data_IF_279075056887
#
_entry.id   IF_279075056887
#
_cell.length_a   1.000
_cell.length_b   1.000
_cell.length_c   1.000
_cell.angle_alpha   90.00
_cell.angle_beta   90.00
_cell.angle_gamma   90.00
#
_symmetry.space_group_name_H-M   'P 1'
#
loop_
_entity.id
_entity.type
_entity.pdbx_description
1 polymer ?
#
# COMPACT_ATOMS: atom_id res chain seq x y z
N UNK A 1 -13.17 9.68 6.14
CA UNK A 1 -11.41 9.53 5.88
C UNK A 1 -11.60 8.71 5.33
N UNK A 2 -10.35 7.63 4.17
CA UNK A 2 -10.12 6.81 3.78
C UNK A 2 -9.65 5.59 3.91
N UNK A 3 -8.88 5.94 5.33
CA UNK A 3 -8.17 4.82 6.19
C UNK A 3 -9.54 4.30 6.72
N UNK A 4 -10.33 5.02 7.50
CA UNK A 4 -11.58 5.03 8.39
C UNK A 4 -12.58 3.49 7.64
N UNK A 5 -12.61 3.78 6.31
CA UNK A 5 -13.73 3.01 5.26
C UNK A 5 -12.76 2.01 5.07
N UNK A 6 -11.66 1.94 5.26
CA UNK A 6 -10.37 0.76 3.92
C UNK A 6 -10.13 -0.17 5.17
N UNK A 7 -10.07 0.26 6.32
CA UNK A 7 -9.93 -0.73 7.89
C UNK A 7 -10.47 -1.60 7.90
N UNK A 8 -11.82 -1.33 8.06
CA UNK A 8 -13.19 -2.70 8.67
C UNK A 8 -13.10 -3.47 7.28
N UNK A 9 -12.83 -2.91 5.92
CA UNK A 9 -13.06 -4.07 4.96
C UNK A 9 -11.56 -4.87 4.69
N UNK A 10 -10.96 -4.07 5.34
CA UNK A 10 -9.14 -5.17 5.43
C UNK A 10 -9.26 -6.17 6.24
N UNK A 11 -9.69 -6.02 7.38
CA UNK A 11 -10.05 -6.64 8.73
C UNK A 11 -11.01 -7.59 8.21
N UNK A 12 -12.42 -7.54 8.02
CA UNK A 12 -13.37 -8.38 7.48
C UNK A 12 -13.45 -9.04 6.48
N UNK A 13 -12.89 -8.63 4.99
CA UNK A 13 -12.90 -9.27 3.94
C UNK A 13 -11.43 -10.05 3.81
N UNK A 14 -10.32 -8.66 3.76
CA UNK A 14 -9.08 -9.28 3.36
C UNK A 14 -8.21 -10.00 4.14
N UNK A 15 -8.21 -9.56 5.15
CA UNK A 15 -6.96 -10.64 6.53
C UNK A 15 -7.78 -12.16 6.33
N UNK A 16 -8.83 -11.96 6.37
CA UNK A 16 -9.56 -13.55 6.49
C UNK A 16 -9.03 -14.65 5.35
N UNK A 17 -8.92 -13.43 4.18
CA UNK A 17 -8.42 -14.26 2.77
C UNK A 17 -6.91 -14.93 3.07
N UNK A 18 -6.18 -14.03 3.39
CA UNK A 18 -4.65 -14.19 3.12
C UNK A 18 -4.26 -15.29 4.68
N UNK A 19 -5.22 -15.39 5.89
CA UNK A 19 -5.01 -16.01 6.84
C UNK A 19 -5.22 -17.60 6.21
N UNK A 20 -5.87 -17.56 5.64
CA UNK A 20 -6.59 -18.53 4.55
C UNK A 20 -6.06 -19.64 3.96
N UNK A 21 -4.46 -18.58 3.57
CA UNK A 21 -3.48 -19.14 2.60
C UNK A 21 -3.54 -19.21 1.40
N UNK A 22 -4.77 -18.10 0.66
CA UNK A 22 -4.93 -17.38 -0.69
C UNK A 22 -4.39 -16.34 -1.14
N UNK A 23 -3.63 -16.81 -1.71
CA UNK A 23 -2.72 -15.59 -2.60
C UNK A 23 -3.46 -14.08 -3.06
N UNK A 24 -3.76 -13.27 -2.24
CA UNK A 24 -4.68 -11.98 -2.47
C UNK A 24 -3.84 -10.48 -3.67
N UNK A 25 -4.69 -10.21 -4.79
CA UNK A 25 -4.01 -9.41 -5.57
C UNK A 25 -5.03 -8.05 -5.26
N UNK A 26 -4.71 -6.98 -4.75
CA UNK A 26 -5.19 -5.99 -4.57
C UNK A 26 -5.45 -4.92 -5.28
N UNK A 27 -6.75 -4.26 -6.30
CA UNK A 27 -6.23 -3.07 -7.32
C UNK A 27 -7.26 -1.72 -6.80
N UNK A 28 -6.30 -1.07 -6.63
CA UNK A 28 -7.20 0.05 -6.38
C UNK A 28 -6.31 1.12 -6.60
N UNK A 29 -6.97 2.63 -6.27
CA UNK A 29 -6.22 3.81 -6.24
C UNK A 29 -5.31 4.42 -5.45
N UNK A 30 -4.52 5.27 -5.30
CA UNK A 30 -3.34 5.78 -4.62
C UNK A 30 -3.78 6.03 -3.03
N UNK A 31 -5.39 6.78 -3.02
CA UNK A 31 -5.96 6.82 -1.53
C UNK A 31 -6.08 5.74 -0.56
N UNK A 32 -6.83 4.60 -1.52
CA UNK A 32 -7.11 3.21 -1.20
C UNK A 32 -5.65 2.46 -0.26
N UNK A 33 -4.87 2.52 -2.17
CA UNK A 33 -3.35 1.23 -1.28
C UNK A 33 -2.86 2.37 -0.28
N UNK A 34 -2.62 3.50 0.20
CA UNK A 34 -2.16 4.79 0.69
C UNK A 34 -2.42 4.07 1.90
N UNK A 35 -3.96 4.20 2.32
CA UNK A 35 -4.81 3.61 3.55
C UNK A 35 -4.24 2.03 4.09
N UNK A 36 -4.00 1.19 3.29
CA UNK A 36 -3.65 0.09 3.11
C UNK A 36 -2.20 -0.09 3.67
N UNK A 37 -1.33 0.67 3.29
CA UNK A 37 0.24 0.80 3.69
C UNK A 37 0.29 1.63 4.98
N UNK A 38 -0.10 2.57 4.99
CA UNK A 38 -0.41 3.13 6.42
C UNK A 38 -0.62 1.80 7.51
N UNK A 39 -1.97 1.52 7.26
CA UNK A 39 -2.17 0.39 8.38
C UNK A 39 -1.23 -0.73 8.82
N UNK A 40 -0.81 -1.10 7.77
CA UNK A 40 -0.15 -2.31 7.87
C UNK A 40 1.38 -1.65 8.18
N UNK A 41 1.96 -0.75 7.77
CA UNK A 41 3.66 -0.29 8.39
C UNK A 41 3.32 0.64 9.24
N UNK A 42 2.38 0.36 10.29
CA UNK A 42 2.73 1.87 11.04
C UNK A 42 2.49 3.09 10.61
N UNK A 43 2.15 3.49 9.73
CA UNK A 43 2.86 4.60 9.19
C UNK A 43 1.98 5.58 9.96
N UNK A 44 2.75 6.86 10.34
CA UNK A 44 2.07 8.27 11.31
C UNK A 44 1.14 8.92 10.05
N UNK A 45 0.06 9.79 10.78
CA UNK A 45 -0.70 11.12 10.11
C UNK A 45 0.78 12.06 9.47
N UNK A 46 1.34 12.07 10.12
CA UNK A 46 2.63 13.31 9.50
C UNK A 46 3.81 12.00 8.03
N UNK A 47 3.74 11.40 8.52
CA UNK A 47 4.78 10.64 7.51
C UNK A 47 3.89 10.07 6.21
N UNK A 48 2.57 9.52 6.42
CA UNK A 48 1.72 9.33 4.88
C UNK A 48 1.76 10.26 3.70
N UNK A 49 1.80 11.66 4.08
CA UNK A 49 1.63 12.43 2.94
C UNK A 49 2.73 12.52 1.71
N UNK A 50 3.77 12.25 2.87
CA UNK A 50 5.06 12.24 1.67
C UNK A 50 5.36 10.77 1.30
N UNK A 51 4.37 9.79 1.44
CA UNK A 51 3.90 8.40 1.09
C UNK A 51 3.55 8.35 -0.40
N UNK A 52 4.74 8.37 -1.73
CA UNK A 52 4.38 8.26 -2.92
C UNK A 52 4.36 6.93 -3.25
N UNK A 53 3.20 6.16 -3.67
CA UNK A 53 3.60 5.04 -4.79
C UNK A 53 3.17 5.16 -6.18
N UNK A 54 3.85 4.53 -6.61
CA UNK A 54 4.12 4.57 -8.39
C UNK A 54 2.71 3.99 -8.56
N UNK A 55 2.26 4.42 -10.24
CA UNK A 55 1.12 4.06 -10.90
C UNK A 55 1.53 3.14 -11.42
N UNK A 56 1.09 1.86 -11.52
CA UNK A 56 0.91 0.59 -12.43
C UNK A 56 2.47 -0.57 -12.12
N UNK A 57 2.95 -0.07 -10.92
CA UNK A 57 4.20 -1.23 -10.76
C UNK A 57 3.70 -2.05 -9.30
N UNK A 58 3.68 -3.01 -9.36
CA UNK A 58 3.42 -3.88 -8.80
C UNK A 58 4.00 -4.05 -7.40
N UNK A 59 3.03 -3.80 -5.82
CA UNK A 59 4.06 -3.31 -4.43
C UNK A 59 3.76 -4.72 -4.02
N UNK A 60 4.78 -6.27 -3.51
CA UNK A 60 4.71 -7.02 -3.05
C UNK A 60 4.48 -6.94 -1.60
N UNK A 61 3.74 -7.88 -0.67
CA UNK A 61 4.02 -7.53 0.60
C UNK A 61 4.00 -9.09 1.19
N UNK A 62 5.10 -9.52 2.12
CA UNK A 62 5.02 -10.71 3.22
C UNK A 62 4.89 -10.30 4.18
N UNK A 63 3.75 -11.37 4.80
CA UNK A 63 3.38 -10.90 6.44
C UNK A 63 3.24 -12.34 6.85
N UNK A 64 3.29 -11.94 8.10
CA UNK A 64 3.55 -13.04 9.55
C UNK A 64 1.94 -13.74 9.84
N UNK A 65 2.37 -14.70 10.79
CA UNK A 65 1.59 -15.17 11.41
C UNK A 65 -0.20 -14.32 11.52
N UNK A 66 0.29 -13.09 12.19
CA UNK A 66 -0.33 -12.01 12.83
C UNK A 66 -0.41 -11.14 12.01
N UNK A 67 -0.18 -11.24 10.28
CA UNK A 67 -0.81 -10.23 9.34
C UNK A 67 0.43 -8.94 9.62
N UNK A 68 1.55 -9.28 10.70
CA UNK A 68 3.05 -7.93 9.83
C UNK A 68 3.09 -8.25 8.97
N UNK A 69 3.46 -7.17 8.69
CA UNK A 69 4.30 -7.05 7.45
C UNK A 69 5.86 -7.58 8.08
N UNK A 70 6.54 -8.43 7.31
CA UNK A 70 7.97 -8.61 7.52
C UNK A 70 8.52 -8.06 6.42
N UNK A 71 8.18 -7.89 4.79
CA UNK A 71 8.55 -6.90 4.34
C UNK A 71 8.10 -6.66 3.48
N UNK A 72 7.95 -5.51 2.27
CA UNK A 72 7.98 -5.11 1.38
C UNK A 72 8.70 -4.66 -0.22
N UNK A 73 8.29 -5.38 -1.19
CA UNK A 73 9.29 -4.62 -2.24
C UNK A 73 8.06 -4.51 -3.53
N UNK A 74 8.86 -3.33 -4.63
CA UNK A 74 8.65 -3.22 -5.63
C UNK A 74 9.11 -3.93 -6.86
N UNK A 75 7.67 -5.02 -7.39
CA UNK A 75 8.01 -6.10 -8.57
C UNK A 75 8.76 -5.23 -9.99
N UNK A 76 10.04 -5.45 -10.34
CA UNK A 76 10.60 -5.15 -11.11
C UNK A 76 11.89 -4.45 -11.36
N UNK A 77 11.98 -3.57 -12.02
CA UNK A 77 13.36 -2.20 -11.91
C UNK A 77 12.63 -1.12 -10.86
N UNK A 78 13.92 -1.37 -9.74
CA UNK A 78 13.62 -0.30 -8.83
C UNK A 78 13.84 1.08 -9.31
N UNK A 79 15.05 1.58 -9.94
CA UNK A 79 14.76 2.70 -10.51
C UNK A 79 14.01 3.29 -11.31
N UNK A 80 12.68 2.45 -11.91
CA UNK A 80 11.65 2.82 -12.87
C UNK A 80 11.13 3.12 -11.69
N UNK A 81 10.92 2.18 -10.49
CA UNK A 81 9.99 2.60 -9.49
C UNK A 81 10.03 3.99 -8.81
N UNK A 82 10.99 4.35 -8.59
CA UNK A 82 11.49 5.56 -7.96
C UNK A 82 11.81 6.80 -8.87
N UNK A 83 11.61 6.76 -9.72
CA UNK A 83 11.61 7.47 -11.34
C UNK A 83 9.56 7.62 -11.10
N UNK A 84 8.97 6.77 -11.18
CA UNK A 84 7.54 6.50 -11.30
C UNK A 84 6.49 7.49 -9.89
N UNK A 85 7.51 7.24 -8.63
CA UNK A 85 6.91 7.65 -7.32
C UNK A 85 7.40 8.53 -7.37
N UNK A 86 8.23 9.22 -7.93
CA UNK A 86 8.80 11.03 -7.81
C UNK A 86 7.83 11.30 -8.77
N UNK A 87 7.42 11.04 -9.79
CA UNK A 87 6.45 11.39 -10.90
C UNK A 87 5.55 11.96 -10.33
N UNK A 88 4.80 10.89 -9.64
CA UNK A 88 3.14 11.11 -8.85
C UNK A 88 3.86 12.17 -7.42
N UNK A 89 4.65 12.13 -6.83
CA UNK A 89 4.96 13.38 -6.12
C UNK A 89 5.27 14.52 -6.81
N UNK A 90 5.32 14.61 -8.27
CA UNK A 90 5.16 16.12 -8.82
C UNK A 90 3.57 16.44 -9.17
N UNK A 91 3.13 15.72 -9.53
CA UNK A 91 1.94 15.47 -10.11
C UNK A 91 0.87 16.50 -8.80
N UNK A 92 1.18 16.00 -7.59
CA UNK A 92 0.54 16.27 -6.13
C UNK A 92 0.97 17.78 -6.17
N UNK A 93 1.97 18.32 -6.55
CA UNK A 93 2.35 19.76 -5.84
C UNK A 93 1.99 20.80 -7.09
N UNK A 94 1.64 20.36 -8.17
CA UNK A 94 0.65 21.63 -9.18
C UNK A 94 -0.66 21.36 -9.58
N UNK A 95 -1.16 21.21 -8.31
CA UNK A 95 -2.81 21.62 -7.59
C UNK A 95 -2.94 22.53 -7.33
#
# INVERSE_FOLDING_TARGET
DTVARFVPYWEETIAPSVKAGRKVIVVAHGNSIRALVKYLDGISDDDIVDLNIPTGIPLVYQLDEHLKPINHTYLGDPEAAARAAAAVANQAKTT
#
